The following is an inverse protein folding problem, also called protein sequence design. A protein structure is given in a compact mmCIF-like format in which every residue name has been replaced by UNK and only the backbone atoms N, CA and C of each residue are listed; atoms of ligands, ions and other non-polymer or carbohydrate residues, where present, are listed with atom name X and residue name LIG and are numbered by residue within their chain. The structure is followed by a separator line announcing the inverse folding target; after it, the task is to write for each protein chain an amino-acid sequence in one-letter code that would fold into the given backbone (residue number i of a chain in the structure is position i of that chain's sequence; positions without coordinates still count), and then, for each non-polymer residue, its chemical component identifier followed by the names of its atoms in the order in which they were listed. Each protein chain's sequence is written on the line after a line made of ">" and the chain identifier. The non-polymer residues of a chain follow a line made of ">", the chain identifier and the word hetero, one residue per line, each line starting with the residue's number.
data_IF_917174006609
#
_entry.id   IF_917174006609
#
_cell.length_a   1.000
_cell.length_b   1.000
_cell.length_c   1.000
_cell.angle_alpha   90.00
_cell.angle_beta   90.00
_cell.angle_gamma   90.00
#
_symmetry.space_group_name_H-M   'P 1'
#
loop_
_entity.id
_entity.type
_entity.pdbx_description
1 polymer ?
#
# COMPACT_ATOMS: atom_id res chain seq x y z
N UNK A 1 -37.24 27.30 41.53
CA UNK A 1 -37.53 26.87 40.16
C UNK A 1 -35.85 27.43 39.66
N UNK A 2 -35.16 26.93 39.42
CA UNK A 2 -34.15 27.59 38.40
C UNK A 2 -34.56 27.99 37.41
N UNK A 3 -34.01 29.20 36.56
CA UNK A 3 -34.66 29.29 35.30
C UNK A 3 -33.76 28.63 34.52
N UNK A 4 -34.40 28.32 33.08
CA UNK A 4 -33.71 28.20 31.73
C UNK A 4 -33.28 27.35 31.52
N UNK A 5 -34.08 26.10 33.57
CA UNK A 5 -34.27 24.42 33.30
C UNK A 5 -35.00 23.53 32.70
N UNK A 6 -34.83 23.26 31.29
CA UNK A 6 -35.80 22.47 30.20
C UNK A 6 -36.34 21.58 31.60
N UNK A 7 -37.15 21.37 31.23
CA UNK A 7 -38.80 20.50 32.01
C UNK A 7 -38.55 19.30 32.43
N UNK A 8 -37.64 18.90 31.47
CA UNK A 8 -37.16 17.22 31.45
C UNK A 8 -36.39 17.05 32.26
N UNK A 9 -35.43 17.67 32.40
CA UNK A 9 -33.90 17.55 33.15
C UNK A 9 -33.94 17.96 34.82
N UNK A 10 -33.96 16.73 35.91
CA UNK A 10 -34.33 17.00 37.20
C UNK A 10 -33.64 18.43 38.14
N UNK A 11 -34.24 19.20 38.17
CA UNK A 11 -33.34 20.47 39.23
C UNK A 11 -31.90 19.93 39.73
N UNK A 12 -32.29 19.18 40.62
CA UNK A 12 -30.33 18.58 41.09
C UNK A 12 -29.37 18.19 40.17
N UNK A 13 -29.99 17.72 38.72
CA UNK A 13 -28.71 17.40 38.30
C UNK A 13 -28.67 18.86 37.30
N UNK A 14 -29.43 19.71 36.94
CA UNK A 14 -29.17 20.88 36.20
C UNK A 14 -28.35 21.95 37.16
N UNK A 15 -29.01 22.02 38.65
CA UNK A 15 -27.90 22.75 39.49
C UNK A 15 -26.52 22.26 39.29
N UNK A 16 -25.88 20.74 39.51
CA UNK A 16 -25.00 20.38 39.09
C UNK A 16 -24.12 20.42 38.22
N UNK A 17 -24.96 20.75 37.08
CA UNK A 17 -24.03 21.34 35.56
C UNK A 17 -23.78 22.70 35.43
N UNK A 18 -24.60 23.47 36.02
CA UNK A 18 -24.23 24.95 36.17
C UNK A 18 -23.32 24.76 37.11
N UNK A 19 -23.05 24.44 38.63
CA UNK A 19 -21.66 24.32 39.32
C UNK A 19 -20.69 23.55 38.79
N UNK A 20 -20.91 22.93 37.86
CA UNK A 20 -19.58 22.14 37.14
C UNK A 20 -18.88 23.39 36.24
N UNK A 21 -20.15 23.85 34.97
CA UNK A 21 -19.48 24.92 34.22
C UNK A 21 -19.09 26.10 35.31
N UNK A 22 -19.51 26.39 36.60
CA UNK A 22 -19.00 27.89 37.11
C UNK A 22 -17.24 27.52 37.64
N UNK A 23 -16.53 26.60 37.53
CA UNK A 23 -15.57 25.88 38.03
C UNK A 23 -14.75 26.48 37.12
N UNK A 24 -13.68 27.60 37.25
CA UNK A 24 -12.80 28.39 36.95
C UNK A 24 -12.03 27.47 35.96
N UNK A 25 -11.19 26.33 35.91
CA UNK A 25 -10.68 25.73 35.19
C UNK A 25 -11.89 25.21 34.07
N UNK A 26 -13.05 24.78 34.09
CA UNK A 26 -13.78 24.64 32.88
C UNK A 26 -14.03 26.17 32.05
N UNK A 27 -13.88 27.45 32.75
CA UNK A 27 -14.24 28.52 32.11
C UNK A 27 -13.10 28.90 31.52
N UNK A 28 -12.05 28.49 32.05
CA UNK A 28 -10.90 28.57 31.37
C UNK A 28 -10.73 27.91 29.87
N UNK A 29 -10.88 26.53 29.70
CA UNK A 29 -11.10 25.42 28.82
C UNK A 29 -12.18 25.90 27.73
N UNK A 30 -13.43 27.10 28.03
CA UNK A 30 -14.16 27.23 27.60
C UNK A 30 -13.99 28.35 26.67
N UNK A 31 -13.20 29.14 27.10
CA UNK A 31 -12.69 30.49 26.87
C UNK A 31 -11.48 30.26 25.49
N UNK A 32 -10.89 28.93 25.96
CA UNK A 32 -10.20 28.67 25.21
C UNK A 32 -10.58 28.16 23.84
N UNK A 33 -11.57 26.77 23.68
CA UNK A 33 -11.80 26.53 23.23
C UNK A 33 -12.93 27.11 22.03
N UNK A 34 -13.90 28.44 22.55
CA UNK A 34 -14.12 29.63 22.06
C UNK A 34 -13.12 30.63 20.81
N UNK A 35 -11.91 30.49 21.56
CA UNK A 35 -10.62 31.25 20.79
C UNK A 35 -10.44 30.61 19.29
N UNK A 36 -10.23 29.50 19.90
CA UNK A 36 -9.84 28.53 18.50
C UNK A 36 -10.63 28.18 17.60
N UNK A 37 -11.98 28.12 18.01
CA UNK A 37 -13.39 28.21 17.04
C UNK A 37 -13.24 29.20 16.12
N UNK A 38 -13.20 30.61 16.56
CA UNK A 38 -13.05 31.43 16.35
C UNK A 38 -12.00 31.80 14.88
N UNK A 39 -10.52 31.08 15.52
CA UNK A 39 -9.69 31.02 14.54
C UNK A 39 -9.76 30.00 13.36
N UNK A 40 -10.89 29.11 13.86
CA UNK A 40 -11.15 27.82 12.98
C UNK A 40 -11.40 28.75 11.59
N UNK A 41 -10.51 28.69 10.73
CA UNK A 41 -10.44 28.32 9.34
C UNK A 41 -10.40 27.18 8.44
N UNK A 42 -11.32 27.38 7.09
CA UNK A 42 -11.75 25.95 6.10
C UNK A 42 -12.45 25.12 7.06
N UNK A 43 -13.84 25.47 7.70
CA UNK A 43 -14.97 24.24 8.07
C UNK A 43 -15.30 23.53 7.34
N UNK A 44 -15.23 22.08 7.92
CA UNK A 44 -15.67 20.74 6.62
C UNK A 44 -17.52 20.53 6.48
N UNK A 45 -17.19 20.61 5.26
CA UNK A 45 -18.93 20.59 4.76
C UNK A 45 -19.52 18.98 4.68
N UNK A 46 -18.89 18.10 4.42
CA UNK A 46 -19.27 16.31 4.51
C UNK A 46 -20.58 16.27 5.41
N UNK A 47 -20.17 16.93 6.61
CA UNK A 47 -21.26 16.51 7.47
C UNK A 47 -20.96 15.34 8.28
N UNK A 48 -21.71 14.03 8.11
CA UNK A 48 -20.92 13.06 8.92
C UNK A 48 -19.99 12.17 7.78
N UNK A 49 -19.90 12.51 6.99
CA UNK A 49 -19.30 11.65 6.15
C UNK A 49 -17.75 11.71 5.83
N UNK A 50 -16.69 10.86 6.84
CA UNK A 50 -15.57 10.92 7.39
C UNK A 50 -14.42 11.15 6.20
N UNK A 51 -13.17 11.35 6.48
CA UNK A 51 -11.98 11.35 5.53
C UNK A 51 -11.74 10.34 4.46
N UNK A 52 -11.92 8.95 5.20
CA UNK A 52 -12.11 7.40 4.36
C UNK A 52 -12.97 7.25 3.43
N UNK A 53 -14.10 7.51 3.83
CA UNK A 53 -14.90 7.56 2.76
C UNK A 53 -14.67 8.69 1.52
N UNK A 54 -14.40 9.97 1.64
CA UNK A 54 -14.28 10.49 0.53
C UNK A 54 -13.09 10.19 -0.11
N UNK A 55 -12.15 9.84 0.41
CA UNK A 55 -10.62 8.88 -0.33
C UNK A 55 -11.24 7.99 -1.26
N UNK A 56 -11.94 7.20 -0.53
CA UNK A 56 -12.58 6.02 -1.34
C UNK A 56 -12.91 6.24 -2.61
N UNK A 57 -14.17 7.38 -2.67
CA UNK A 57 -15.05 8.13 -3.31
C UNK A 57 -13.72 8.62 -4.59
N UNK A 58 -13.23 9.35 -4.34
CA UNK A 58 -12.05 9.33 -5.17
C UNK A 58 -10.77 9.17 -5.85
N UNK A 59 -10.52 7.71 -5.30
CA UNK A 59 -9.97 6.85 -5.87
C UNK A 59 -11.03 6.21 -7.07
N UNK A 60 -12.10 5.94 -6.59
CA UNK A 60 -13.14 5.27 -7.64
C UNK A 60 -13.40 5.90 -8.80
N UNK A 61 -13.10 7.20 -8.64
CA UNK A 61 -13.29 8.22 -9.78
C UNK A 61 -12.13 8.42 -10.85
N UNK A 62 -10.79 8.00 -10.19
CA UNK A 62 -9.78 7.90 -10.97
C UNK A 62 -9.28 6.70 -11.70
N UNK A 63 -9.17 6.38 -12.45
CA UNK A 63 -9.00 5.59 -13.50
C UNK A 63 -7.70 4.41 -13.12
N UNK A 64 -6.88 5.56 -12.29
CA UNK A 64 -5.85 4.29 -12.26
C UNK A 64 -5.83 4.46 -10.63
N UNK A 65 -6.76 4.24 -9.87
CA UNK A 65 -7.15 3.84 -8.47
C UNK A 65 -6.40 4.78 -7.21
N UNK A 66 -5.58 5.97 -7.96
CA UNK A 66 -4.41 6.65 -7.01
C UNK A 66 -5.04 7.25 -6.04
N UNK A 67 -3.75 6.98 -5.56
CA UNK A 67 -4.22 7.98 -3.37
C UNK A 67 -4.42 9.57 -4.26
N UNK A 68 -5.70 9.89 -3.62
CA UNK A 68 -6.02 11.48 -3.61
C UNK A 68 -5.21 12.10 -2.55
N UNK A 69 -4.89 13.10 -3.64
CA UNK A 69 -3.69 14.07 -2.92
C UNK A 69 -4.06 14.82 -2.42
N UNK A 70 -3.14 15.64 -1.26
CA UNK A 70 -4.05 16.50 -0.13
C UNK A 70 -4.87 17.74 -0.31
N UNK A 71 -4.57 18.17 -1.82
CA UNK A 71 -5.55 19.20 -1.76
C UNK A 71 -7.04 19.13 -2.46
N UNK A 72 -6.76 17.57 -3.10
CA UNK A 72 -7.98 16.81 -3.57
C UNK A 72 -8.83 16.59 -2.89
N UNK A 73 -8.09 16.18 -1.48
CA UNK A 73 -9.04 15.83 -0.10
C UNK A 73 -9.66 17.51 0.29
N UNK A 74 -8.73 17.94 0.66
CA UNK A 74 -8.93 19.63 0.72
C UNK A 74 -10.81 20.06 -0.31
N UNK A 75 -10.16 20.06 -1.54
CA UNK A 75 -11.35 20.42 -2.40
C UNK A 75 -12.29 19.31 -2.06
N UNK A 76 -12.51 17.93 -2.15
CA UNK A 76 -13.47 17.38 -1.92
C UNK A 76 -14.45 17.58 -0.42
N UNK A 77 -13.84 18.36 0.15
CA UNK A 77 -14.38 18.11 1.67
C UNK A 77 -14.77 19.54 2.09
N UNK A 78 -13.98 20.33 1.44
CA UNK A 78 -15.13 21.88 1.23
C UNK A 78 -16.08 22.25 0.08
N UNK A 79 -15.63 21.98 -1.09
CA UNK A 79 -16.82 21.56 -2.13
C UNK A 79 -18.60 20.65 -1.72
N UNK A 80 -19.07 21.49 -1.52
CA UNK A 80 -20.53 20.44 -0.89
C UNK A 80 -20.85 19.94 -2.86
N UNK A 81 -21.33 18.81 -1.85
CA UNK A 81 -22.26 18.24 -2.69
C UNK A 81 -23.51 18.59 -3.30
N UNK A 82 -24.02 19.57 -2.34
CA UNK A 82 -25.44 20.53 -2.05
C UNK A 82 -24.81 21.73 -2.33
N UNK A 83 -24.49 22.04 -3.37
CA UNK A 83 -24.71 23.83 -4.46
C UNK A 83 -24.83 24.49 -3.36
N UNK A 84 -24.04 25.02 -2.47
CA UNK A 84 -23.57 26.07 -1.36
C UNK A 84 -22.43 26.48 -1.79
N UNK A 85 -22.54 27.98 -2.43
CA UNK A 85 -21.51 28.80 -2.51
C UNK A 85 -20.08 28.51 -1.15
N UNK A 86 -18.80 28.07 -1.61
CA UNK A 86 -17.84 28.11 -0.94
C UNK A 86 -17.61 29.47 -0.17
N UNK A 87 -17.23 29.40 1.01
CA UNK A 87 -16.83 30.85 1.78
C UNK A 87 -15.78 31.58 1.18
N UNK A 88 -16.09 32.86 1.05
CA UNK A 88 -14.40 33.42 0.34
C UNK A 88 -13.40 33.08 0.57
N UNK A 89 -12.69 32.86 1.61
CA UNK A 89 -11.61 32.06 2.48
C UNK A 89 -11.20 31.00 1.87
N UNK A 90 -12.23 29.92 1.45
CA UNK A 90 -11.81 28.60 0.51
C UNK A 90 -11.97 29.12 -0.37
N UNK A 91 -12.42 29.94 -1.28
CA UNK A 91 -12.33 30.11 -2.44
C UNK A 91 -10.98 30.97 -3.09
N UNK A 92 -10.42 31.74 -1.86
CA UNK A 92 -9.61 32.63 -2.57
C UNK A 92 -8.15 31.34 -2.22
N UNK A 93 -8.33 30.41 -1.03
CA UNK A 93 -7.37 29.76 -0.78
C UNK A 93 -6.92 28.59 -2.02
N UNK A 94 -8.11 27.90 -2.79
CA UNK A 94 -8.40 27.52 -3.56
C UNK A 94 -7.65 27.90 -4.86
N UNK A 95 -7.90 29.19 -5.25
CA UNK A 95 -7.44 30.00 -6.55
C UNK A 95 -5.87 30.39 -6.06
N UNK A 96 -5.43 30.46 -5.04
CA UNK A 96 -3.92 30.57 -4.98
C UNK A 96 -3.41 29.52 -4.67
N UNK A 97 -3.62 27.93 -4.59
CA UNK A 97 -3.11 26.96 -4.66
C UNK A 97 -3.12 27.03 -6.21
N UNK A 98 -4.23 27.07 -6.86
CA UNK A 98 -4.15 26.57 -8.24
C UNK A 98 -3.26 28.08 -9.11
N UNK A 99 -3.24 29.15 -8.79
CA UNK A 99 -2.16 30.08 -9.53
C UNK A 99 -0.32 29.83 -8.68
N UNK A 100 -0.37 28.64 -7.94
CA UNK A 100 0.92 28.31 -7.73
C UNK A 100 1.39 26.93 -8.41
N UNK A 101 0.43 26.21 -8.70
CA UNK A 101 0.71 25.52 -9.99
C UNK A 101 1.63 25.43 -10.92
N UNK A 102 0.45 27.17 -11.27
CA UNK A 102 0.53 27.39 -12.69
C UNK A 102 1.97 27.88 -12.81
N UNK A 103 2.62 28.39 -11.65
CA UNK A 103 4.22 29.02 -11.96
C UNK A 103 4.93 27.75 -11.40
N UNK A 104 4.15 26.61 -11.42
CA UNK A 104 5.22 25.37 -11.51
C UNK A 104 5.56 25.10 -10.12
N UNK A 105 5.26 25.39 -9.44
CA UNK A 105 5.31 25.04 -7.37
C UNK A 105 4.94 23.12 -7.87
N UNK A 106 5.48 22.43 -7.15
CA UNK A 106 5.04 20.77 -7.00
C UNK A 106 3.75 20.91 -5.69
N UNK A 107 2.70 20.02 -6.03
CA UNK A 107 1.18 19.99 -5.37
C UNK A 107 1.68 20.23 -3.58
N UNK A 108 2.92 19.38 -3.17
CA UNK A 108 2.94 19.86 -1.40
C UNK A 108 3.87 21.10 -1.33
N UNK A 109 4.52 21.86 -2.23
CA UNK A 109 5.12 23.12 -1.43
C UNK A 109 4.05 24.01 -1.75
N UNK A 110 3.04 23.92 -2.76
CA UNK A 110 2.43 24.80 -3.21
C UNK A 110 0.78 24.69 -1.36
N UNK A 111 1.07 23.26 -1.20
CA UNK A 111 0.27 22.81 0.10
C UNK A 111 0.71 23.54 1.45
N UNK A 112 1.94 23.45 1.27
CA UNK A 112 2.65 23.78 2.35
C UNK A 112 3.12 25.39 2.41
N UNK A 113 3.16 25.82 1.41
CA UNK A 113 3.05 27.41 1.57
C UNK A 113 1.68 28.20 2.02
N UNK A 114 0.68 27.45 1.52
CA UNK A 114 -0.53 27.78 1.85
C UNK A 114 -1.30 27.69 3.22
N UNK A 115 -1.20 26.61 3.95
CA UNK A 115 -1.54 26.13 5.21
C UNK A 115 -0.38 25.93 6.16
N UNK A 116 1.14 26.03 5.55
CA UNK A 116 2.25 26.41 6.55
C UNK A 116 2.57 24.81 6.80
N UNK A 117 4.04 24.52 7.35
CA UNK A 117 4.35 22.94 7.34
C UNK A 117 3.60 22.19 8.16
N UNK A 118 3.44 21.11 8.21
CA UNK A 118 2.74 19.74 8.94
C UNK A 118 3.61 19.98 9.91
N UNK A 119 2.97 20.03 10.92
CA UNK A 119 2.62 20.24 13.01
C UNK A 119 3.60 18.71 13.22
N UNK A 120 4.00 18.44 13.96
CA UNK A 120 4.41 17.16 14.67
C UNK A 120 3.54 16.27 14.94
N UNK A 121 3.56 14.60 14.96
CA UNK A 121 2.38 14.06 14.95
C UNK A 121 0.82 13.63 14.31
N UNK A 122 0.34 14.79 13.50
CA UNK A 122 -0.82 14.32 12.53
C UNK A 122 -0.30 15.58 11.52
N UNK A 123 -0.53 14.59 9.93
CA UNK A 123 -0.68 15.07 8.76
C UNK A 123 -2.30 15.39 8.66
N UNK A 124 -2.33 16.75 8.04
CA UNK A 124 -4.10 16.79 7.72
C UNK A 124 -4.32 15.92 6.28
N UNK A 125 -5.66 15.98 6.02
CA UNK A 125 -6.47 15.36 4.89
C UNK A 125 -5.51 13.83 4.89
N UNK A 126 -4.80 13.10 6.18
CA UNK A 126 -4.93 11.83 5.79
C UNK A 126 -5.53 10.94 6.42
N UNK A 127 -6.70 11.30 7.65
CA UNK A 127 -7.32 10.96 8.42
C UNK A 127 -7.13 11.18 10.20
N UNK A 128 -7.30 10.28 10.84
CA UNK A 128 -7.15 9.84 12.39
C UNK A 128 -6.02 9.18 12.32
N UNK A 129 -5.24 9.37 12.75
CA UNK A 129 -3.84 9.36 13.39
C UNK A 129 -2.31 8.80 12.38
N UNK A 130 -2.66 9.37 11.11
CA UNK A 130 -1.47 9.36 10.38
C UNK A 130 -0.69 10.29 10.35
N UNK A 131 0.23 9.56 11.08
CA UNK A 131 1.75 10.67 11.34
C UNK A 131 2.41 10.42 10.13
N UNK A 132 3.86 11.41 10.08
CA UNK A 132 4.82 11.67 8.63
C UNK A 132 5.41 9.99 8.80
N UNK A 133 5.64 9.76 9.95
CA UNK A 133 6.44 8.63 9.90
C UNK A 133 5.92 7.08 9.70
N UNK A 134 4.18 7.15 10.08
CA UNK A 134 3.09 6.17 9.19
C UNK A 134 3.49 6.44 7.54
N UNK A 135 3.60 7.14 6.93
CA UNK A 135 3.85 7.71 5.26
C UNK A 135 4.86 7.22 5.07
N UNK A 136 6.02 7.59 5.68
CA UNK A 136 7.30 7.05 5.46
C UNK A 136 7.29 5.09 5.14
N UNK A 137 6.69 4.93 6.26
CA UNK A 137 6.80 3.23 6.29
C UNK A 137 6.07 2.64 5.30
N UNK A 138 4.44 3.16 4.98
CA UNK A 138 4.16 2.90 4.23
C UNK A 138 4.59 3.23 2.43
N UNK A 139 5.31 4.02 2.43
CA UNK A 139 6.13 3.65 1.29
C UNK A 139 6.98 3.41 0.74
N UNK A 140 7.82 2.74 2.11
CA UNK A 140 8.89 1.60 2.52
C UNK A 140 8.17 0.18 2.25
N UNK A 141 6.63 -0.16 2.41
CA UNK A 141 6.41 -1.20 2.01
C UNK A 141 6.02 -1.66 0.93
N UNK A 142 5.07 -0.28 0.21
CA UNK A 142 5.06 -0.15 -1.15
C UNK A 142 6.26 -0.45 -2.18
N UNK A 143 7.32 -0.11 -2.23
CA UNK A 143 8.68 -0.11 -2.60
C UNK A 143 8.88 -1.68 -2.62
N UNK A 144 8.91 -2.43 -1.19
CA UNK A 144 9.35 -3.30 -1.37
C UNK A 144 7.97 -4.43 -2.15
N UNK A 145 6.71 -4.14 -1.88
CA UNK A 145 5.71 -5.26 -2.84
C UNK A 145 6.10 -4.73 -3.95
N UNK A 146 6.41 -3.98 -4.42
CA UNK A 146 6.92 -3.76 -5.73
C UNK A 146 8.00 -4.44 -6.54
N UNK A 147 8.80 -4.68 -5.40
CA UNK A 147 10.50 -5.52 -6.26
C UNK A 147 9.77 -7.02 -5.48
N UNK A 148 9.39 -6.86 -5.26
CA UNK A 148 8.81 -8.79 -4.68
C UNK A 148 7.79 -8.96 -5.62
N UNK A 149 6.75 -8.48 -6.52
CA UNK A 149 6.42 -8.65 -7.35
C UNK A 149 6.88 -8.81 -8.76
N UNK A 150 8.24 -7.98 -8.92
CA UNK A 150 9.10 -8.27 -10.05
C UNK A 150 9.68 -9.30 -10.06
N UNK A 151 10.01 -9.57 -8.84
CA UNK A 151 11.08 -10.96 -8.48
C UNK A 151 10.40 -12.14 -8.99
N UNK A 152 8.63 -12.11 -8.28
CA UNK A 152 7.80 -13.36 -8.81
C UNK A 152 7.59 -13.20 -10.22
N UNK A 153 7.63 -12.47 -11.04
CA UNK A 153 7.18 -12.24 -12.16
C UNK A 153 8.58 -12.76 -13.17
N UNK A 154 9.72 -12.22 -12.39
CA UNK A 154 10.91 -13.05 -13.55
C UNK A 154 11.12 -14.22 -13.30
N UNK A 155 10.85 -15.17 -11.83
CA UNK A 155 10.78 -16.16 -11.32
C UNK A 155 10.04 -16.80 -12.31
N UNK A 156 8.07 -16.61 -12.29
CA UNK A 156 7.71 -17.26 -13.16
C UNK A 156 7.57 -17.53 -14.69
N UNK A 157 8.12 -16.27 -15.16
CA UNK A 157 9.43 -16.32 -16.49
C UNK A 157 10.18 -17.31 -16.87
N UNK A 158 11.37 -17.14 -15.85
CA UNK A 158 12.15 -18.67 -15.86
C UNK A 158 11.56 -19.62 -15.68
N UNK A 159 11.06 -20.24 -15.03
CA UNK A 159 10.64 -21.42 -14.74
C UNK A 159 9.57 -21.89 -15.74
N UNK A 160 8.66 -20.89 -16.69
CA UNK A 160 8.37 -20.91 -17.86
C UNK A 160 9.25 -21.63 -18.94
N UNK A 161 10.51 -20.91 -18.91
CA UNK A 161 11.57 -20.90 -19.81
C UNK A 161 12.03 -22.63 -20.14
N UNK A 162 12.20 -22.86 -18.87
CA UNK A 162 12.39 -24.04 -18.09
C UNK A 162 11.62 -25.28 -18.52
N UNK A 163 10.67 -25.24 -17.97
CA UNK A 163 9.22 -26.40 -18.48
C UNK A 163 9.27 -26.15 -20.29
N UNK A 164 9.76 -25.51 -21.08
CA UNK A 164 9.56 -25.66 -22.41
C UNK A 164 10.71 -26.25 -22.53
N UNK A 165 12.09 -25.89 -21.96
CA UNK A 165 13.21 -26.68 -22.35
C UNK A 165 12.91 -28.21 -22.24
N UNK A 166 12.10 -28.52 -21.19
CA UNK A 166 12.41 -29.98 -20.40
C UNK A 166 11.32 -30.50 -21.29
N UNK A 167 10.15 -29.97 -22.03
CA UNK A 167 9.21 -30.46 -22.99
C UNK A 167 9.57 -30.75 -24.28
N UNK A 168 10.88 -29.89 -24.88
CA UNK A 168 11.59 -29.97 -25.82
C UNK A 168 12.28 -31.31 -25.25
N UNK A 169 13.20 -31.49 -24.66
CA UNK A 169 13.92 -32.33 -23.81
C UNK A 169 13.51 -33.99 -23.77
N UNK A 170 12.06 -33.75 -23.27
CA UNK A 170 11.20 -34.88 -23.45
C UNK A 170 11.00 -35.40 -25.13
N UNK A 171 10.85 -34.30 -25.86
CA UNK A 171 10.22 -34.88 -27.36
C UNK A 171 11.54 -35.52 -27.87
N UNK A 172 12.58 -34.70 -27.58
CA UNK A 172 13.83 -35.48 -28.44
C UNK A 172 14.37 -36.63 -28.06
N UNK A 173 14.26 -37.15 -26.28
CA UNK A 173 14.42 -38.48 -25.87
C UNK A 173 13.38 -39.19 -26.51
N UNK A 174 11.97 -38.98 -26.90
CA UNK A 174 11.03 -39.89 -27.60
C UNK A 174 11.33 -40.05 -28.92
N UNK A 175 11.82 -39.30 -29.60
CA UNK A 175 12.42 -39.06 -31.07
C UNK A 175 13.45 -40.26 -31.02
N UNK A 176 14.42 -40.00 -30.22
CA UNK A 176 15.92 -41.05 -29.96
C UNK A 176 15.28 -42.48 -29.87
N UNK A 177 14.39 -42.91 -28.96
CA UNK A 177 13.27 -44.13 -28.39
C UNK A 177 12.77 -44.93 -29.87
N UNK A 178 11.75 -43.65 -30.31
CA UNK A 178 11.78 -44.46 -31.67
C UNK A 178 12.85 -44.74 -32.67
N UNK A 179 13.56 -44.11 -32.81
CA UNK A 179 14.85 -44.48 -33.74
C UNK A 179 15.25 -45.73 -33.21
N UNK A 180 15.73 -46.13 -32.03
CA UNK A 180 16.66 -47.31 -31.48
C UNK A 180 15.66 -48.42 -31.53
N UNK A 181 14.21 -47.93 -31.71
CA UNK A 181 13.33 -48.91 -31.79
C UNK A 181 13.44 -49.67 -33.06
N UNK A 182 13.83 -48.84 -34.30
CA UNK A 182 13.54 -49.16 -35.41
C UNK A 182 14.87 -49.80 -35.83
N UNK A 183 15.91 -49.48 -35.42
CA UNK A 183 17.26 -50.22 -35.63
C UNK A 183 17.43 -51.80 -35.47
N UNK A 184 16.73 -51.58 -33.52
CA UNK A 184 16.90 -52.78 -33.15
C UNK A 184 15.64 -54.12 -33.87
N UNK A 185 14.76 -53.51 -33.87
CA UNK A 185 13.61 -54.22 -34.81
C UNK A 185 14.13 -55.01 -36.37
N UNK A 186 14.98 -53.44 -36.82
CA UNK A 186 16.06 -54.42 -38.12
C UNK A 186 17.04 -55.30 -38.07
N UNK A 187 17.82 -55.20 -37.13
CA UNK A 187 18.85 -56.20 -36.39
C UNK A 187 18.49 -57.48 -35.93
N UNK A 188 17.11 -57.38 -35.04
CA UNK A 188 16.47 -58.69 -35.01
C UNK A 188 14.89 -58.82 -35.29
N UNK A 189 15.24 -59.12 -36.85
CA UNK A 189 13.36 -59.51 -37.01
C UNK A 189 12.56 -60.07 -36.46
N UNK A 190 13.27 -61.43 -35.61
CA UNK A 190 12.45 -62.29 -34.61
C UNK A 190 12.09 -61.51 -33.36
N UNK A 191 12.18 -60.74 -33.15
CA UNK A 191 12.21 -59.63 -31.88
C UNK A 191 10.89 -59.79 -31.59
N UNK A 192 9.74 -59.74 -30.73
CA UNK A 192 8.76 -59.13 -30.41
C UNK A 192 8.33 -58.05 -30.13
N UNK A 193 7.53 -56.86 -30.73
CA UNK A 193 7.32 -55.74 -30.35
C UNK A 193 7.27 -55.21 -28.91
N UNK A 194 7.08 -56.01 -27.81
CA UNK A 194 6.40 -56.09 -27.03
C UNK A 194 7.82 -56.20 -25.77
N UNK A 195 8.48 -57.05 -26.50
CA UNK A 195 10.03 -57.36 -25.78
C UNK A 195 10.83 -55.98 -25.70
N UNK A 196 10.91 -55.16 -27.55
CA UNK A 196 11.79 -54.24 -27.50
C UNK A 196 11.28 -53.16 -26.61
N UNK A 197 9.43 -53.49 -26.15
CA UNK A 197 9.29 -51.55 -25.16
C UNK A 197 9.41 -52.04 -23.95
N UNK A 198 9.63 -53.12 -23.77
CA UNK A 198 10.08 -53.75 -22.08
C UNK A 198 11.55 -53.71 -22.00
N UNK A 199 12.32 -53.52 -23.29
CA UNK A 199 14.25 -53.92 -22.93
C UNK A 199 14.28 -51.96 -22.60
N UNK A 200 13.45 -50.87 -24.01
CA UNK A 200 13.74 -49.69 -23.53
C UNK A 200 12.94 -48.86 -22.10
N UNK A 201 12.11 -50.09 -21.41
CA UNK A 201 11.25 -49.12 -20.22
C UNK A 201 12.50 -49.51 -19.19
N UNK A 202 13.04 -50.69 -18.53
CA UNK A 202 13.87 -50.90 -17.85
C UNK A 202 15.00 -50.27 -17.91
N UNK A 203 15.81 -49.93 -19.27
CA UNK A 203 16.54 -48.68 -19.47
C UNK A 203 16.65 -47.68 -19.00
N UNK A 204 15.39 -47.16 -18.69
CA UNK A 204 14.66 -45.50 -18.48
C UNK A 204 14.55 -45.55 -16.83
N UNK A 205 14.61 -46.49 -16.30
CA UNK A 205 14.69 -46.40 -14.60
C UNK A 205 15.73 -47.01 -14.10
N UNK A 206 17.41 -47.25 -15.03
CA UNK A 206 18.47 -47.14 -14.40
C UNK A 206 18.61 -45.64 -13.56
N UNK A 207 19.31 -46.04 -12.51
CA UNK A 207 19.60 -44.71 -11.58
C UNK A 207 20.83 -44.50 -12.21
N UNK A 208 20.88 -43.21 -12.82
CA UNK A 208 21.73 -42.12 -12.76
C UNK A 208 22.39 -41.69 -11.81
N UNK A 209 23.97 -42.42 -12.03
CA UNK A 209 24.90 -41.92 -11.33
C UNK A 209 25.66 -40.57 -11.05
N UNK A 210 25.00 -39.77 -10.42
CA UNK A 210 25.26 -38.92 -9.72
C UNK A 210 26.68 -38.14 -9.46
N UNK A 211 27.22 -38.49 -9.83
CA UNK A 211 28.53 -38.87 -9.11
C UNK A 211 29.59 -37.78 -10.19
N UNK A 212 28.88 -36.94 -11.15
CA UNK A 212 30.12 -36.20 -12.07
C UNK A 212 29.52 -34.46 -12.14
N UNK A 213 28.85 -33.96 -10.87
CA UNK A 213 29.16 -32.67 -10.65
C UNK A 213 30.03 -31.98 -9.65
N UNK A 214 30.93 -31.91 -10.27
CA UNK A 214 32.24 -31.17 -9.56
C UNK A 214 31.88 -29.93 -9.64
N UNK A 215 30.71 -29.67 -8.83
CA UNK A 215 30.87 -27.92 -8.60
C UNK A 215 31.33 -27.77 -7.97
N UNK A 216 32.36 -26.74 -7.88
CA UNK A 216 32.69 -26.42 -6.56
C UNK A 216 31.92 -25.42 -5.18
N UNK A 217 31.59 -25.65 -4.59
CA UNK A 217 30.69 -24.99 -3.64
C UNK A 217 32.27 -24.27 -3.15
N UNK A 218 32.47 -23.18 -3.86
CA UNK A 218 33.21 -22.10 -2.84
C UNK A 218 32.25 -20.80 -2.83
N UNK A 219 31.63 -21.19 -1.88
CA UNK A 219 30.96 -19.59 -1.42
C UNK A 219 31.37 -18.57 -0.91
N UNK A 220 31.93 -17.55 -2.11
CA UNK A 220 32.65 -16.47 -0.96
C UNK A 220 32.17 -15.86 0.85
N UNK A 221 32.86 -15.68 1.06
CA UNK A 221 32.86 -15.45 2.75
C UNK A 221 32.08 -13.70 2.29
N UNK A 222 30.61 -13.88 2.62
CA UNK A 222 29.86 -12.82 3.44
C UNK A 222 30.41 -11.97 4.07
N UNK A 223 31.16 -11.23 4.43
CA UNK A 223 31.67 -10.48 5.68
C UNK A 223 30.25 -10.06 6.68
N UNK A 224 29.41 -10.87 7.54
CA UNK A 224 28.22 -10.12 8.61
C UNK A 224 29.58 -9.44 9.11
N UNK A 225 29.67 -8.24 9.00
CA UNK A 225 29.88 -7.46 9.61
C UNK A 225 28.86 -6.94 10.76
N UNK A 226 29.20 -7.57 11.82
CA UNK A 226 28.37 -7.45 13.00
C UNK A 226 28.99 -6.21 13.80
N UNK A 227 28.67 -5.21 14.47
CA UNK A 227 28.61 -4.41 14.75
C UNK A 227 27.60 -3.98 15.67
N UNK A 228 27.42 -4.85 16.63
CA UNK A 228 26.18 -4.44 17.87
C UNK A 228 26.83 -3.71 18.95
N UNK A 229 26.35 -2.71 19.02
CA UNK A 229 26.60 -1.90 20.30
C UNK A 229 27.29 -1.69 21.15
N UNK A 230 27.73 -0.39 20.65
CA UNK A 230 28.16 -0.04 22.29
C UNK A 230 27.51 1.81 22.56
N UNK A 231 26.81 1.22 23.74
CA UNK A 231 26.07 2.89 24.10
C UNK A 231 27.28 3.69 24.92
N UNK A 232 26.95 4.77 25.35
CA UNK A 232 27.85 5.83 26.55
C UNK A 232 28.15 7.32 25.31
N UNK A 233 28.32 8.53 26.04
CA UNK A 233 27.16 8.98 27.08
C UNK A 233 26.36 10.30 26.14
#
# INVERSE_FOLDING_TARGET
>A
MVKNRPTQVPESQFIKLIYYWSHPTIQSISEKKKKHQEQQKFSHRMGPINFGRVRVALRTTKETNEEPKRFEMFLATRTSRKRKEVDQETQDAIDEFQNRQAAGETDEEAFESLFGKEQPGRVRYYGRSITRRNLKKHAEISKLKQQHQEEVTSLKAELGDMKAKQQHQEADLHGLRNMIKLLVQRSKPGMRPEEIEALLQDAQHSPIDANSAHGSTHIPNINMDNSEYANED
#
